data_IF_574534927561
#
_entry.id   IF_574534927561
#
_cell.length_a   1.000
_cell.length_b   1.000
_cell.length_c   1.000
_cell.angle_alpha   90.00
_cell.angle_beta   90.00
_cell.angle_gamma   90.00
#
_symmetry.space_group_name_H-M   'P 1'
#
loop_
_entity.id
_entity.type
_entity.pdbx_description
1 polymer ?
#
# COMPACT_ATOMS: atom_id res chain seq x y z
N UNK A 1 -9.58 -14.92 -43.92
CA UNK A 1 -9.15 -13.89 -42.82
C UNK A 1 -8.85 -14.62 -41.46
N UNK A 2 -7.72 -14.13 -41.36
CA UNK A 2 -7.36 -14.90 -39.86
C UNK A 2 -6.70 -13.84 -38.96
N UNK A 3 -7.74 -13.95 -37.63
CA UNK A 3 -7.90 -12.65 -36.58
C UNK A 3 -6.84 -12.61 -36.30
N UNK A 4 -5.58 -11.73 -36.56
CA UNK A 4 -4.39 -11.17 -35.86
C UNK A 4 -4.72 -11.02 -34.20
N UNK A 5 -4.47 -11.47 -33.05
CA UNK A 5 -4.78 -10.66 -31.68
C UNK A 5 -4.00 -9.51 -32.08
N UNK A 6 -4.58 -8.66 -30.99
CA UNK A 6 -3.79 -6.82 -30.90
C UNK A 6 -3.14 -6.87 -30.17
N UNK A 7 -1.92 -6.77 -30.21
CA UNK A 7 -0.67 -6.73 -29.31
C UNK A 7 -1.14 -5.83 -28.16
N UNK A 8 -1.82 -6.06 -27.32
CA UNK A 8 -2.98 -4.85 -26.24
C UNK A 8 -3.49 -5.61 -25.14
N UNK A 9 -3.47 -6.01 -24.26
CA UNK A 9 -3.54 -6.47 -22.83
C UNK A 9 -2.35 -6.95 -21.94
N UNK A 10 -1.25 -6.12 -21.51
CA UNK A 10 -0.78 -6.34 -20.60
C UNK A 10 -1.48 -6.86 -19.07
N UNK A 11 -2.13 -7.74 -19.27
CA UNK A 11 -2.87 -8.33 -18.23
C UNK A 11 -1.98 -7.83 -16.37
N UNK A 12 -1.71 -6.25 -16.12
CA UNK A 12 -0.82 -6.42 -15.07
C UNK A 12 -1.29 -6.87 -14.03
N UNK A 13 -1.02 -8.26 -13.71
CA UNK A 13 -1.40 -8.66 -12.15
C UNK A 13 -1.41 -7.58 -11.52
N UNK A 14 -2.51 -7.52 -10.63
CA UNK A 14 -2.89 -6.71 -9.39
C UNK A 14 -2.24 -6.90 -8.57
N UNK A 15 -0.66 -6.90 -8.13
CA UNK A 15 0.05 -7.04 -7.25
C UNK A 15 -0.69 -6.48 -6.40
N UNK A 16 -1.59 -5.95 -5.87
CA UNK A 16 -1.87 -5.33 -4.26
C UNK A 16 -0.71 -5.27 -3.31
N UNK A 17 -0.69 -3.74 -3.31
CA UNK A 17 0.16 -3.32 -2.39
C UNK A 17 -0.35 -3.67 -1.13
N UNK A 18 0.37 -4.51 0.03
CA UNK A 18 -0.20 -4.47 1.29
C UNK A 18 -0.55 -3.39 2.28
N UNK A 19 -1.73 -2.87 2.46
CA UNK A 19 -2.18 -1.75 3.34
C UNK A 19 -2.21 -2.72 4.78
N UNK A 20 -1.33 -1.27 5.42
CA UNK A 20 -1.12 -1.37 6.79
C UNK A 20 -1.53 0.00 7.51
N UNK A 21 -2.33 -0.74 8.73
CA UNK A 21 -2.77 0.39 9.49
C UNK A 21 -1.88 0.61 10.71
N UNK A 22 -1.03 1.56 10.96
CA UNK A 22 -0.45 1.64 12.83
C UNK A 22 -1.32 2.61 13.82
N UNK A 23 -1.33 2.18 14.59
CA UNK A 23 -2.16 2.97 15.96
C UNK A 23 -1.26 2.37 16.74
N UNK A 24 -0.85 4.18 17.15
CA UNK A 24 0.43 4.27 18.40
C UNK A 24 -0.21 5.64 18.88
N UNK A 25 -0.65 6.38 20.39
CA UNK A 25 -0.04 7.44 20.58
C UNK A 25 0.87 8.46 20.36
N UNK A 26 2.55 7.50 20.41
CA UNK A 26 3.45 8.66 20.26
C UNK A 26 3.65 8.89 19.20
N UNK A 27 4.11 10.42 18.82
CA UNK A 27 4.10 11.05 17.44
C UNK A 27 5.34 10.15 16.62
N UNK A 28 6.06 9.80 17.25
CA UNK A 28 7.52 9.70 17.06
C UNK A 28 7.75 8.49 16.84
N UNK A 29 7.55 7.67 17.22
CA UNK A 29 7.14 6.16 17.07
C UNK A 29 6.09 5.88 16.07
N UNK A 30 4.79 6.29 16.03
CA UNK A 30 4.14 6.51 14.92
C UNK A 30 4.79 6.82 13.25
N UNK A 31 5.31 7.82 13.31
CA UNK A 31 6.08 8.61 12.16
C UNK A 31 7.02 7.32 11.79
N UNK A 32 7.93 6.87 12.60
CA UNK A 32 8.90 6.41 12.18
C UNK A 32 8.66 5.17 11.58
N UNK A 33 7.95 4.21 12.39
CA UNK A 33 6.89 3.31 11.38
C UNK A 33 6.40 3.23 10.35
N UNK A 34 5.68 4.25 10.49
CA UNK A 34 5.01 4.77 8.79
C UNK A 34 6.36 4.51 7.74
N UNK A 35 7.40 5.39 8.15
CA UNK A 35 8.52 5.91 7.11
C UNK A 35 9.31 4.43 6.82
N UNK A 36 9.63 3.32 7.77
CA UNK A 36 9.81 2.18 7.42
C UNK A 36 9.16 1.44 6.77
N UNK A 37 8.03 1.48 7.18
CA UNK A 37 7.11 0.70 6.07
C UNK A 37 6.63 0.81 5.14
N UNK A 38 6.84 2.04 4.52
CA UNK A 38 6.59 2.70 3.45
C UNK A 38 7.63 2.56 2.08
N UNK A 39 9.11 2.58 2.98
CA UNK A 39 10.45 2.31 2.46
C UNK A 39 10.31 0.55 1.77
N UNK A 40 9.71 0.16 2.83
CA UNK A 40 9.70 -1.34 2.46
C UNK A 40 8.82 -1.76 0.80
N UNK A 41 8.34 -1.16 0.70
CA UNK A 41 7.14 -0.86 -0.25
C UNK A 41 5.70 -1.05 0.24
N UNK A 42 5.19 -1.04 1.43
CA UNK A 42 3.99 -1.27 2.01
C UNK A 42 2.88 0.44 1.82
N UNK A 43 1.41 0.06 1.74
CA UNK A 43 0.87 1.99 1.74
C UNK A 43 0.30 1.87 3.18
N UNK A 44 0.69 2.79 4.20
CA UNK A 44 0.44 2.93 5.35
C UNK A 44 -0.37 3.83 5.44
N UNK A 45 -1.43 3.80 6.61
CA UNK A 45 -1.96 4.56 7.22
C UNK A 45 -2.10 4.44 8.76
N UNK A 46 -1.91 6.07 9.34
CA UNK A 46 -1.58 6.08 10.61
C UNK A 46 -2.54 6.54 11.34
N UNK A 47 -3.18 6.05 12.96
CA UNK A 47 -4.09 6.70 13.56
C UNK A 47 -3.55 6.54 15.16
N UNK A 48 -3.51 8.07 15.90
CA UNK A 48 -3.30 8.04 16.99
C UNK A 48 -3.97 7.43 18.36
N UNK A 49 -5.31 7.32 17.71
CA UNK A 49 -6.01 6.05 18.40
C UNK A 49 -7.13 5.83 17.68
N UNK A 50 -7.85 4.53 18.59
CA UNK A 50 -8.60 3.44 17.65
C UNK A 50 -9.99 4.16 17.33
N UNK A 51 -10.41 5.44 17.22
CA UNK A 51 -11.13 6.11 16.48
C UNK A 51 -10.89 6.61 15.64
N UNK A 52 -9.64 6.88 15.34
CA UNK A 52 -9.15 7.52 13.89
C UNK A 52 -8.91 6.61 12.81
N UNK A 53 -8.98 5.44 12.76
CA UNK A 53 -8.33 4.21 11.76
C UNK A 53 -9.54 3.17 11.71
#
# INVERSE_FOLDING_TARGET
MIEVPSPGKVETSHKKTPNILVVDDEYNIRSMLQEVLEMNGYEVQTAANGKEG
#
